data_IF_260935707898
#
_entry.id   IF_260935707898
#
_cell.length_a   1.000
_cell.length_b   1.000
_cell.length_c   1.000
_cell.angle_alpha   90.00
_cell.angle_beta   90.00
_cell.angle_gamma   90.00
#
_symmetry.space_group_name_H-M   'P 1'
#
loop_
_entity.id
_entity.type
_entity.pdbx_description
1 polymer ?
#
# COMPACT_ATOMS: atom_id res chain seq x y z
N UNK A 1 30.14 -44.89 43.31
CA UNK A 1 29.71 -43.78 43.47
C UNK A 1 30.89 -42.69 43.11
N UNK A 2 30.05 -42.29 42.15
CA UNK A 2 30.20 -40.65 42.39
C UNK A 2 29.93 -39.99 40.66
N UNK A 3 28.89 -39.57 40.27
CA UNK A 3 28.12 -38.69 39.63
C UNK A 3 28.90 -37.26 39.54
N UNK A 4 29.65 -36.55 38.60
CA UNK A 4 29.15 -35.12 38.35
C UNK A 4 29.30 -35.09 37.11
N UNK A 5 29.22 -34.35 36.05
CA UNK A 5 29.60 -33.70 35.43
C UNK A 5 28.29 -33.48 33.55
N UNK A 6 27.58 -32.94 33.89
CA UNK A 6 26.76 -32.36 33.36
C UNK A 6 25.68 -31.16 34.01
N UNK A 7 27.12 -30.07 32.92
CA UNK A 7 26.51 -28.79 32.90
C UNK A 7 27.23 -28.15 31.86
N UNK A 8 26.44 -27.16 30.97
CA UNK A 8 26.87 -25.98 29.96
C UNK A 8 27.52 -26.44 29.02
N UNK A 9 26.21 -27.02 27.88
CA UNK A 9 25.62 -26.59 27.06
C UNK A 9 24.67 -26.32 26.16
N UNK A 10 24.51 -25.39 26.53
CA UNK A 10 23.25 -25.09 26.78
C UNK A 10 23.11 -23.32 26.49
N UNK A 11 23.89 -23.14 24.80
CA UNK A 11 24.02 -21.58 24.24
C UNK A 11 23.92 -21.85 23.11
N UNK A 12 22.91 -22.76 22.49
CA UNK A 12 22.38 -23.38 21.20
C UNK A 12 21.31 -23.22 20.07
N UNK A 13 20.25 -22.01 20.78
CA UNK A 13 18.75 -22.42 19.88
C UNK A 13 18.17 -20.96 20.73
N UNK A 14 19.16 -19.65 19.96
CA UNK A 14 18.34 -18.76 19.98
C UNK A 14 18.37 -18.12 18.77
N UNK A 15 18.15 -18.48 17.39
CA UNK A 15 18.70 -18.47 15.79
C UNK A 15 17.09 -18.18 14.96
N UNK A 16 15.78 -18.45 15.58
CA UNK A 16 14.60 -18.70 14.60
C UNK A 16 13.61 -17.41 15.10
N UNK A 17 13.81 -16.44 15.25
CA UNK A 17 12.75 -15.75 15.41
C UNK A 17 12.56 -14.50 14.50
N UNK A 18 13.64 -14.13 13.36
CA UNK A 18 13.83 -12.16 12.93
C UNK A 18 13.57 -13.07 11.48
N UNK A 19 12.68 -12.97 10.33
CA UNK A 19 12.45 -12.58 9.11
C UNK A 19 11.23 -11.79 8.80
N UNK A 20 10.22 -11.05 9.67
CA UNK A 20 9.78 -9.90 9.41
C UNK A 20 9.83 -8.24 9.92
N UNK A 21 10.87 -8.26 9.94
CA UNK A 21 10.78 -6.73 10.61
C UNK A 21 12.36 -6.31 9.06
N UNK A 22 12.87 -7.21 8.94
CA UNK A 22 13.91 -6.94 7.83
C UNK A 22 13.08 -6.85 6.44
N UNK A 23 12.41 -6.94 5.92
CA UNK A 23 12.14 -7.00 4.67
C UNK A 23 11.15 -5.34 4.76
N UNK A 24 10.33 -4.75 5.70
CA UNK A 24 10.04 -3.27 5.22
C UNK A 24 11.26 -2.55 5.45
N UNK A 25 12.26 -2.61 5.69
CA UNK A 25 13.77 -2.23 5.05
C UNK A 25 14.19 -1.99 3.93
N UNK A 26 13.97 -3.16 3.73
CA UNK A 26 14.31 -3.28 2.11
C UNK A 26 13.88 -2.40 0.71
N UNK A 27 12.37 -2.28 1.05
CA UNK A 27 11.72 -1.52 0.34
C UNK A 27 11.94 -0.13 -0.06
N UNK A 28 12.39 0.48 1.00
CA UNK A 28 12.55 1.87 0.74
C UNK A 28 14.45 1.89 -0.38
N UNK A 29 15.08 1.39 -0.41
CA UNK A 29 16.17 1.60 -1.04
C UNK A 29 15.76 1.21 -2.60
N UNK A 30 14.84 0.28 -2.48
CA UNK A 30 14.61 -0.14 -3.72
C UNK A 30 13.37 0.69 -4.21
N UNK A 31 12.59 1.34 -4.15
CA UNK A 31 11.79 1.94 -4.22
C UNK A 31 12.36 3.63 -4.59
N UNK A 32 13.59 4.01 -3.74
CA UNK A 32 14.26 5.08 -4.20
C UNK A 32 15.10 5.03 -5.71
N UNK A 33 15.52 3.82 -6.03
CA UNK A 33 16.13 3.01 -6.98
C UNK A 33 15.09 3.28 -8.21
N UNK A 34 14.03 2.98 -8.17
CA UNK A 34 12.86 2.99 -8.94
C UNK A 34 12.41 4.30 -9.56
N UNK A 35 12.46 4.93 -8.56
CA UNK A 35 12.36 6.65 -8.63
C UNK A 35 12.89 7.00 -9.57
N UNK A 36 14.56 6.89 -8.82
CA UNK A 36 15.81 7.76 -9.68
C UNK A 36 15.54 7.19 -11.33
N UNK A 37 15.02 5.80 -11.79
CA UNK A 37 14.89 5.36 -12.95
C UNK A 37 13.88 5.80 -13.97
N UNK A 38 12.98 6.93 -12.99
CA UNK A 38 11.95 7.77 -13.76
C UNK A 38 12.12 9.35 -13.37
N UNK A 39 13.42 9.21 -13.24
CA UNK A 39 14.15 10.59 -12.78
C UNK A 39 13.15 11.19 -11.62
N UNK A 40 12.71 10.43 -10.90
CA UNK A 40 12.42 11.53 -9.63
C UNK A 40 13.03 11.47 -8.64
N UNK A 41 13.33 12.51 -8.45
CA UNK A 41 14.63 12.69 -7.08
C UNK A 41 14.07 11.84 -5.68
N UNK A 42 14.09 11.19 -4.90
CA UNK A 42 13.40 10.93 -3.94
C UNK A 42 14.04 12.05 -2.18
N UNK A 43 13.11 12.43 -2.20
CA UNK A 43 13.51 13.88 -0.95
C UNK A 43 13.25 13.19 0.08
N UNK A 44 12.02 12.92 0.68
CA UNK A 44 11.70 12.48 2.06
C UNK A 44 10.85 11.35 1.84
N UNK A 45 11.09 9.99 2.75
CA UNK A 45 10.19 9.56 3.46
C UNK A 45 9.40 9.92 4.33
N UNK A 46 8.06 9.46 3.75
CA UNK A 46 6.93 9.62 4.71
C UNK A 46 5.99 8.22 5.70
N UNK A 47 6.06 7.67 5.00
CA UNK A 47 5.47 6.55 5.56
C UNK A 47 5.67 5.33 4.68
N UNK A 48 5.70 4.10 5.44
CA UNK A 48 6.22 2.94 5.19
C UNK A 48 5.47 1.92 5.44
N UNK A 49 4.70 0.87 4.90
CA UNK A 49 3.12 0.17 5.31
C UNK A 49 3.99 -1.27 4.45
N UNK A 50 3.50 -2.13 5.45
CA UNK A 50 3.41 -4.00 5.05
C UNK A 50 2.05 -4.05 4.83
N UNK A 51 1.84 -4.20 3.13
CA UNK A 51 0.77 -4.98 3.00
C UNK A 51 0.27 -6.28 2.91
N UNK A 52 -0.58 -6.34 3.65
CA UNK A 52 -1.10 -7.76 4.73
C UNK A 52 -2.09 -8.49 3.14
N UNK A 53 -2.13 -10.15 3.22
CA UNK A 53 -3.22 -10.51 3.11
C UNK A 53 -4.45 -10.84 3.82
N UNK A 54 -5.27 -11.77 3.47
CA UNK A 54 -6.73 -12.51 4.06
C UNK A 54 -6.26 -12.95 5.49
N UNK A 55 -5.37 -13.48 5.23
CA UNK A 55 -4.45 -14.59 6.01
C UNK A 55 -3.43 -13.61 7.30
N UNK A 56 -3.38 -12.50 7.02
CA UNK A 56 -1.84 -11.98 7.64
C UNK A 56 -1.04 -11.58 7.31
N UNK A 57 -0.29 -12.74 6.02
CA UNK A 57 0.69 -12.49 5.67
C UNK A 57 0.85 -11.20 4.99
N UNK A 58 2.65 -10.87 5.42
CA UNK A 58 3.02 -9.67 4.42
C UNK A 58 3.64 -10.10 2.97
N UNK A 59 2.76 -9.58 1.93
CA UNK A 59 2.65 -9.82 0.46
C UNK A 59 3.54 -8.88 -0.02
N UNK A 60 3.96 -7.83 -0.14
CA UNK A 60 4.89 -6.50 -0.55
C UNK A 60 4.85 -5.91 0.99
N UNK A 61 5.91 -4.58 0.27
CA UNK A 61 5.57 -3.14 1.21
C UNK A 61 5.20 -1.59 0.57
N UNK A 62 4.34 -1.04 0.95
CA UNK A 62 4.47 0.29 0.54
C UNK A 62 4.98 1.32 0.60
N UNK A 63 5.51 2.14 0.17
CA UNK A 63 6.50 3.26 0.65
C UNK A 63 6.24 4.66 -0.05
N UNK A 64 5.14 5.45 0.69
CA UNK A 64 5.22 6.84 0.30
C UNK A 64 6.56 7.74 0.53
N UNK A 65 6.31 8.65 -0.31
CA UNK A 65 7.60 9.76 -0.03
C UNK A 65 7.53 10.79 -1.21
N UNK A 66 7.92 12.06 -0.28
CA UNK A 66 7.89 13.19 -0.98
C UNK A 66 9.08 12.72 -2.33
N UNK A 67 9.10 13.48 -3.71
CA UNK A 67 10.23 13.18 -4.55
C UNK A 67 9.74 14.71 -5.38
N UNK A 68 10.62 14.99 -5.87
CA UNK A 68 10.88 15.91 -7.10
C UNK A 68 10.59 15.27 -8.37
N UNK A 69 10.44 15.50 -9.65
CA UNK A 69 10.29 15.64 -10.87
C UNK A 69 10.29 16.31 -11.72
N UNK A 70 11.41 16.70 -12.39
CA UNK A 70 11.80 17.76 -13.33
C UNK A 70 11.55 19.21 -12.46
N UNK A 71 11.95 19.27 -11.47
CA UNK A 71 12.75 20.75 -10.44
C UNK A 71 10.63 20.31 -9.50
N UNK A 72 9.74 19.79 -9.97
CA UNK A 72 8.32 19.99 -9.19
C UNK A 72 8.51 18.53 -8.02
N UNK A 73 8.14 19.32 -6.59
CA UNK A 73 7.57 18.30 -5.79
C UNK A 73 6.60 17.75 -5.98
N UNK A 74 6.39 16.97 -5.77
CA UNK A 74 5.23 15.63 -5.42
C UNK A 74 4.96 14.45 -4.86
N UNK A 75 4.05 14.13 -4.46
CA UNK A 75 4.08 13.39 -3.54
C UNK A 75 3.78 11.73 -4.51
N UNK A 76 4.34 10.49 -3.96
CA UNK A 76 4.48 9.29 -4.44
C UNK A 76 4.33 8.54 -3.96
N UNK A 77 3.81 7.63 -4.51
CA UNK A 77 3.85 6.03 -4.18
C UNK A 77 4.17 4.86 -4.74
N UNK A 78 5.29 4.40 -3.98
CA UNK A 78 5.91 2.76 -4.36
C UNK A 78 5.02 1.97 -3.70
N UNK A 79 5.59 0.86 -4.37
CA UNK A 79 4.65 -0.69 -3.94
C UNK A 79 5.85 -1.53 -4.53
N UNK A 80 6.45 -2.43 -3.39
CA UNK A 80 7.28 -3.55 -4.02
C UNK A 80 6.62 -4.95 -3.39
N UNK A 81 6.55 -5.92 -4.18
CA UNK A 81 5.86 -6.77 -4.33
C UNK A 81 6.93 -7.94 -3.43
N UNK A 82 6.48 -8.62 -2.36
CA UNK A 82 7.34 -9.75 -2.00
C UNK A 82 7.69 -10.80 -2.29
N UNK A 83 7.16 -11.10 -2.82
CA UNK A 83 7.23 -12.34 -3.78
C UNK A 83 7.78 -12.61 -5.30
N UNK A 84 8.06 -11.56 -5.62
CA UNK A 84 8.96 -10.94 -6.54
C UNK A 84 10.00 -10.19 -6.58
N UNK A 85 10.10 -9.47 -5.73
CA UNK A 85 10.43 -8.29 -5.52
C UNK A 85 10.60 -7.25 -6.61
N UNK A 86 9.31 -7.09 -7.27
CA UNK A 86 9.24 -5.91 -8.43
C UNK A 86 8.43 -4.63 -7.89
N UNK A 87 8.87 -3.50 -8.34
CA UNK A 87 8.50 -2.21 -7.61
C UNK A 87 7.78 -1.67 -8.83
N UNK A 88 6.71 -0.64 -8.26
CA UNK A 88 6.21 0.14 -9.20
C UNK A 88 6.33 1.14 -8.36
N UNK A 89 6.76 2.78 -9.11
CA UNK A 89 6.39 3.55 -8.31
C UNK A 89 5.40 4.41 -9.00
N UNK A 90 4.53 5.55 -8.96
CA UNK A 90 3.58 6.15 -9.15
C UNK A 90 3.16 7.78 -8.54
N UNK A 91 2.79 8.81 -9.30
CA UNK A 91 2.28 9.60 -7.95
C UNK A 91 0.72 9.58 -7.43
N UNK A 92 1.16 10.13 -6.19
CA UNK A 92 0.32 9.89 -5.12
C UNK A 92 -0.48 11.51 -4.93
N UNK A 93 -1.55 11.12 -5.31
CA UNK A 93 -2.25 12.32 -4.74
C UNK A 93 -3.50 11.54 -3.73
N UNK A 94 -2.69 12.21 -2.67
CA UNK A 94 -4.12 12.37 -1.48
C UNK A 94 -5.42 12.86 -1.52
N UNK A 95 -5.32 13.90 -2.17
CA UNK A 95 -6.75 15.24 -1.58
C UNK A 95 -6.34 15.66 -2.67
N UNK A 96 -6.75 15.56 -4.14
CA UNK A 96 -6.74 16.41 -5.33
C UNK A 96 -8.21 17.44 -5.38
N UNK A 97 -7.85 18.67 -4.41
CA UNK A 97 -9.02 19.40 -4.27
C UNK A 97 -10.31 19.15 -3.30
N UNK A 98 -10.23 18.31 -2.49
CA UNK A 98 -11.58 17.77 -1.25
C UNK A 98 -10.96 18.27 0.00
N UNK A 99 -12.12 18.48 0.75
CA UNK A 99 -11.84 19.08 2.43
C UNK A 99 -11.60 17.79 3.05
N UNK A 100 -10.27 17.56 3.75
CA UNK A 100 -10.08 16.48 4.44
C UNK A 100 -11.13 15.13 4.66
N UNK A 101 -12.25 16.10 5.45
CA UNK A 101 -13.72 15.59 6.10
C UNK A 101 -14.36 15.04 5.31
N UNK A 102 -14.70 15.37 3.30
CA UNK A 102 -15.07 14.37 2.35
C UNK A 102 -13.82 13.21 1.72
N UNK A 103 -12.55 13.57 1.94
CA UNK A 103 -11.57 12.61 1.79
C UNK A 103 -12.06 11.56 2.92
N UNK A 104 -12.03 11.25 4.07
CA UNK A 104 -11.89 10.39 4.72
C UNK A 104 -13.69 9.55 4.75
N UNK A 105 -14.58 10.68 4.75
CA UNK A 105 -15.85 10.01 4.29
C UNK A 105 -15.66 9.21 2.83
N UNK A 106 -15.58 9.82 1.71
CA UNK A 106 -15.40 8.95 0.12
C UNK A 106 -14.40 7.96 0.50
N UNK A 107 -13.49 7.71 1.04
CA UNK A 107 -12.61 6.49 1.38
C UNK A 107 -13.01 5.63 2.27
N UNK A 108 -14.19 5.58 3.29
CA UNK A 108 -14.62 4.53 4.46
C UNK A 108 -15.87 4.22 3.67
N UNK A 109 -16.55 5.01 2.76
CA UNK A 109 -17.71 4.31 2.38
C UNK A 109 -17.10 3.74 0.85
N UNK A 110 -16.39 3.71 0.51
CA UNK A 110 -15.67 3.01 -1.02
C UNK A 110 -15.20 2.05 -0.24
N UNK A 111 -14.22 1.60 1.01
CA UNK A 111 -13.67 0.62 1.44
C UNK A 111 -15.26 -0.18 2.35
N UNK A 112 -16.10 -0.05 2.56
CA UNK A 112 -17.31 -0.56 2.79
C UNK A 112 -18.23 -1.28 1.66
N UNK A 113 -18.13 -0.59 0.56
CA UNK A 113 -18.61 -1.00 -0.66
C UNK A 113 -18.07 -2.23 -1.41
N UNK A 114 -16.36 -1.88 -1.42
CA UNK A 114 -15.57 -3.01 -1.52
C UNK A 114 -16.03 -4.04 -0.90
N UNK A 115 -16.06 -4.26 0.38
CA UNK A 115 -16.45 -5.19 1.40
C UNK A 115 -17.54 -5.85 1.55
N UNK A 116 -18.51 -5.24 0.68
CA UNK A 116 -20.06 -5.76 0.72
C UNK A 116 -20.35 -6.70 -0.78
N UNK A 117 -18.88 -6.58 -1.77
CA UNK A 117 -18.89 -6.96 -2.45
C UNK A 117 -17.82 -8.25 -2.61
N UNK A 118 -17.52 -8.68 -1.20
CA UNK A 118 -16.25 -9.64 -0.55
C UNK A 118 -15.05 -9.26 -0.63
N UNK A 119 -14.45 -8.35 -1.46
CA UNK A 119 -13.60 -8.02 -1.63
C UNK A 119 -12.26 -7.17 -0.58
N UNK A 120 -11.19 -7.77 -0.52
CA UNK A 120 -10.29 -7.06 0.35
C UNK A 120 -10.20 -6.17 -0.01
N UNK A 121 -10.01 -4.82 0.83
CA UNK A 121 -9.25 -3.25 0.39
C UNK A 121 -7.94 -3.40 0.97
N UNK A 122 -6.96 -3.42 0.08
CA UNK A 122 -5.82 -2.62 -0.48
C UNK A 122 -5.85 -1.41 0.33
N UNK A 123 -4.52 -0.45 0.07
CA UNK A 123 -4.53 0.77 0.11
C UNK A 123 -5.29 1.49 -0.86
N UNK A 124 -5.39 2.78 -0.44
CA UNK A 124 -6.40 3.60 -1.17
C UNK A 124 -5.43 4.50 -2.08
N UNK A 125 -5.26 4.35 -3.24
CA UNK A 125 -4.37 4.89 -4.49
C UNK A 125 -4.39 5.93 -4.71
N UNK A 126 -5.71 5.99 -4.88
CA UNK A 126 -5.96 8.33 -4.81
C UNK A 126 -7.12 8.34 -4.24
N UNK A 127 -7.34 9.85 -3.99
CA UNK A 127 -8.60 10.00 -3.61
C UNK A 127 -8.79 11.52 -4.70
N UNK A 128 -9.41 11.99 -5.23
CA UNK A 128 -9.27 13.11 -6.16
C UNK A 128 -10.86 13.62 -7.05
N UNK A 129 -11.04 14.88 -6.70
CA UNK A 129 -12.15 15.42 -6.97
C UNK A 129 -12.88 15.36 -8.80
N UNK A 130 -13.96 14.92 -8.24
CA UNK A 130 -14.52 14.83 -10.19
C UNK A 130 -16.14 15.63 -9.59
N UNK A 131 -16.28 15.91 -11.13
CA UNK A 131 -17.81 16.76 -11.12
C UNK A 131 -17.70 18.24 -10.80
N UNK A 132 -16.57 18.91 -10.88
CA UNK A 132 -16.54 20.00 -10.38
C UNK A 132 -16.21 20.27 -8.99
N UNK A 133 -15.92 18.83 -7.97
CA UNK A 133 -15.77 18.50 -6.95
C UNK A 133 -17.16 18.60 -5.97
N UNK A 134 -18.35 17.56 -6.79
CA UNK A 134 -19.34 17.45 -6.30
C UNK A 134 -19.39 15.81 -6.31
N UNK A 135 -18.04 14.92 -6.66
CA UNK A 135 -18.01 13.41 -6.49
C UNK A 135 -16.66 13.25 -6.25
N UNK A 136 -16.21 12.59 -5.58
CA UNK A 136 -14.79 11.98 -5.34
C UNK A 136 -14.29 10.82 -6.05
N UNK A 137 -13.17 10.37 -6.44
CA UNK A 137 -13.00 9.47 -7.08
C UNK A 137 -11.76 8.81 -6.20
N UNK A 138 -11.88 7.48 -5.68
CA UNK A 138 -11.21 6.55 -4.42
C UNK A 138 -10.93 5.96 -5.92
N UNK A 139 -9.29 5.68 -6.02
CA UNK A 139 -8.82 4.65 -6.66
C UNK A 139 -8.37 3.50 -5.39
N UNK A 140 -8.36 1.96 -5.77
CA UNK A 140 -8.00 1.22 -4.33
C UNK A 140 -7.71 0.20 -5.37
N UNK A 141 -6.67 -0.57 -4.35
CA UNK A 141 -6.23 -2.06 -4.89
C UNK A 141 -7.13 -2.62 -3.67
N UNK A 142 -7.70 -4.01 -4.84
CA UNK A 142 -8.70 -4.58 -4.05
C UNK A 142 -8.29 -6.19 -4.35
N UNK A 143 -8.53 -7.18 -3.59
CA UNK A 143 -8.03 -8.54 -3.90
C UNK A 143 -9.11 -9.60 -3.59
N UNK A 144 -9.39 -11.02 -4.29
CA UNK A 144 -10.52 -11.11 -4.34
C UNK A 144 -9.80 -12.70 -4.24
N UNK A 145 -10.61 -14.20 -4.64
CA UNK A 145 -9.91 -14.64 -4.51
C UNK A 145 -9.27 -15.86 -6.44
N UNK A 146 -9.33 -14.62 -6.97
CA UNK A 146 -8.44 -14.95 -8.39
C UNK A 146 -7.61 -13.98 -8.04
N UNK A 147 -7.08 -12.81 -7.26
CA UNK A 147 -5.86 -12.20 -7.01
C UNK A 147 -5.89 -11.04 -6.77
N UNK A 148 -5.28 -10.01 -7.29
CA UNK A 148 -4.91 -8.52 -7.11
C UNK A 148 -5.89 -7.96 -8.59
N UNK A 149 -6.60 -6.74 -7.80
CA UNK A 149 -7.43 -5.85 -8.55
C UNK A 149 -7.29 -4.63 -8.72
N UNK A 150 -7.32 -3.58 -9.89
CA UNK A 150 -7.79 -2.15 -9.42
C UNK A 150 -9.48 -2.24 -9.31
N UNK A 151 -9.63 -1.20 -8.15
CA UNK A 151 -11.08 -0.81 -8.08
C UNK A 151 -11.14 1.04 -8.22
N UNK A 152 -12.33 1.21 -8.79
CA UNK A 152 -12.33 2.77 -8.63
C UNK A 152 -13.83 2.87 -8.12
N UNK A 153 -13.73 3.78 -6.92
CA UNK A 153 -15.00 4.28 -6.49
C UNK A 153 -15.88 5.36 -6.84
N UNK A 154 -16.58 5.56 -6.83
CA UNK A 154 -16.97 7.26 -6.75
C UNK A 154 -17.94 7.21 -5.86
N UNK A 155 -17.42 8.58 -5.07
CA UNK A 155 -18.64 8.62 -4.05
C UNK A 155 -19.45 10.14 -4.48
N UNK A 156 -20.77 10.48 -4.12
CA UNK A 156 -21.23 11.72 -4.22
C UNK A 156 -21.47 12.52 -2.78
N UNK A 157 -21.33 13.53 -2.96
CA UNK A 157 -21.00 14.32 -1.85
C UNK A 157 -22.09 14.71 -1.28
N UNK A 158 -22.73 15.29 -2.03
CA UNK A 158 -24.29 15.61 -1.50
C UNK A 158 -25.00 14.52 -1.54
N UNK A 159 -25.09 13.55 -1.87
CA UNK A 159 -26.04 11.91 -1.40
C UNK A 159 -25.65 10.92 -0.81
N UNK A 160 -24.55 11.29 -0.71
CA UNK A 160 -23.00 9.89 -0.06
C UNK A 160 -23.41 8.80 -0.38
N UNK A 161 -24.08 8.88 -1.71
CA UNK A 161 -24.42 7.30 -2.47
C UNK A 161 -22.48 6.81 -2.86
N UNK A 162 -22.09 5.97 -2.87
CA UNK A 162 -21.23 5.31 -3.54
C UNK A 162 -21.35 3.73 -5.18
N UNK A 163 -20.63 4.56 -5.78
CA UNK A 163 -20.75 3.02 -7.17
C UNK A 163 -19.15 2.86 -6.95
N UNK A 164 -19.24 1.37 -6.53
CA UNK A 164 -17.93 0.40 -7.02
C UNK A 164 -17.47 -0.34 -8.12
N UNK A 165 -16.45 0.47 -9.08
CA UNK A 165 -16.01 -0.55 -10.11
C UNK A 165 -14.54 -1.01 -10.09
N UNK A 166 -15.11 -2.27 -10.53
CA UNK A 166 -13.78 -3.32 -10.31
C UNK A 166 -13.09 -3.60 -11.46
N UNK A 167 -12.13 -3.16 -11.78
CA UNK A 167 -11.62 -3.65 -13.51
C UNK A 167 -10.65 -4.56 -13.13
N UNK A 168 -11.24 -5.68 -13.99
CA UNK A 168 -10.28 -6.84 -14.07
C UNK A 168 -9.00 -6.54 -14.89
N UNK A 169 -8.09 -7.39 -13.63
CA UNK A 169 -6.37 -7.41 -13.89
C UNK A 169 -6.13 -7.33 -15.01
N UNK A 170 -5.32 -5.99 -15.73
CA UNK A 170 -5.04 -5.93 -16.85
C UNK A 170 -3.90 -7.34 -17.22
N UNK A 171 -4.38 -8.21 -18.05
CA UNK A 171 -3.96 -9.12 -18.59
C UNK A 171 -2.84 -8.84 -19.46
N UNK A 172 -1.45 -8.70 -19.04
CA UNK A 172 -0.39 -9.04 -19.54
C UNK A 172 0.08 -9.92 -19.67
#
# INVERSE_FOLDING_TARGET
MSARSRVALLMLSLALALPVAARAQDAVPACAKAALQQLIIFDKLQQVQPIRDKKGRTVGTEVLFRGKLLGKKGDYRCVQVAATGKVTVEPYRADAGLPSGTVKAAQSACVKAAQAKNLSVGNIVSTTAAAGGKRALVEMSVFDKAGAKSASCTYDIASGKTALDVKKPATR
#
